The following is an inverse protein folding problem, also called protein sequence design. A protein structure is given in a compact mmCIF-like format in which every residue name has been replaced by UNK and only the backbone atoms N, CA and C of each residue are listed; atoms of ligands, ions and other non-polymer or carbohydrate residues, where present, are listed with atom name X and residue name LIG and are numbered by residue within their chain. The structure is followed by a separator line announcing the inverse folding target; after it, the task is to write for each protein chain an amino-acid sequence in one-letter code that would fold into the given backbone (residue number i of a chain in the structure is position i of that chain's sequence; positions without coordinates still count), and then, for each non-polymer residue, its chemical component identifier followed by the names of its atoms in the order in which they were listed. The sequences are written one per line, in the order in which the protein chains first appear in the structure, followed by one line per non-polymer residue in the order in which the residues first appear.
data_IF_825029759949
#
_entry.id   IF_825029759949
#
_cell.length_a   1.000
_cell.length_b   1.000
_cell.length_c   1.000
_cell.angle_alpha   90.00
_cell.angle_beta   90.00
_cell.angle_gamma   90.00
#
_symmetry.space_group_name_H-M   'P 1'
#
loop_
_entity.id
_entity.type
_entity.pdbx_description
1 polymer ?
#
# COMPACT_ATOMS: atom_id res chain seq x y z
N UNK A 1 1.05 6.01 11.74
CA UNK A 1 1.66 7.37 11.36
C UNK A 1 0.41 8.22 11.30
N UNK A 2 0.91 9.55 11.74
CA UNK A 2 0.23 11.02 10.69
C UNK A 2 1.05 10.93 9.38
N UNK A 3 0.38 11.29 8.37
CA UNK A 3 0.95 11.07 7.09
C UNK A 3 1.06 13.00 6.47
N UNK A 4 0.18 13.71 7.36
CA UNK A 4 -0.24 14.83 7.35
C UNK A 4 -0.83 15.22 8.42
N UNK A 5 -1.50 16.38 8.74
CA UNK A 5 -2.58 16.63 9.86
C UNK A 5 -3.62 16.49 9.75
N UNK A 6 -4.21 15.29 10.71
CA UNK A 6 -5.44 14.55 10.61
C UNK A 6 -5.74 13.89 9.78
N UNK A 7 -4.41 13.11 8.86
CA UNK A 7 -4.52 12.03 8.19
C UNK A 7 -3.41 10.69 8.91
N UNK A 8 -4.18 9.86 9.16
CA UNK A 8 -3.69 8.70 9.91
C UNK A 8 -3.72 8.04 8.74
N UNK A 9 -2.02 7.41 8.87
CA UNK A 9 -2.46 5.87 8.27
C UNK A 9 -1.99 4.88 9.17
N UNK A 10 -2.94 3.69 9.34
CA UNK A 10 -2.50 2.94 9.94
C UNK A 10 -2.25 1.15 9.30
N UNK A 11 -1.30 0.64 9.76
CA UNK A 11 -0.53 -0.42 9.39
C UNK A 11 -0.10 -1.22 9.93
N UNK A 12 0.49 -2.59 9.72
CA UNK A 12 0.72 -4.29 10.16
C UNK A 12 2.10 -3.41 9.66
N UNK A 13 2.75 -4.09 10.62
CA UNK A 13 4.88 -4.16 11.29
C UNK A 13 4.97 -5.58 11.24
N UNK A 14 5.82 -6.34 10.31
CA UNK A 14 5.77 -7.26 10.94
C UNK A 14 7.47 -7.81 11.02
N UNK A 15 8.09 -8.36 12.04
CA UNK A 15 9.47 -8.56 11.90
C UNK A 15 10.19 -9.29 12.10
N UNK A 16 11.40 -10.20 11.80
CA UNK A 16 11.66 -11.71 11.98
C UNK A 16 11.86 -11.16 12.75
N UNK A 17 11.90 -12.70 13.47
CA UNK A 17 12.48 -13.28 14.56
C UNK A 17 14.22 -13.83 14.48
N UNK A 18 14.68 -12.91 15.78
CA UNK A 18 16.00 -13.76 15.23
C UNK A 18 17.04 -12.89 14.46
N UNK A 19 16.68 -11.83 14.00
CA UNK A 19 17.66 -11.25 13.16
C UNK A 19 18.27 -9.88 13.58
N UNK A 20 19.28 -10.02 14.05
CA UNK A 20 20.39 -8.52 14.12
C UNK A 20 20.74 -7.84 13.19
N UNK A 21 20.93 -6.34 13.18
CA UNK A 21 21.32 -5.72 12.40
C UNK A 21 20.89 -5.08 11.59
N UNK A 22 20.99 -4.34 10.90
CA UNK A 22 20.13 -3.44 9.75
C UNK A 22 19.51 -4.78 8.87
N UNK A 23 18.59 -4.66 8.40
CA UNK A 23 17.43 -5.27 7.82
C UNK A 23 16.87 -4.82 6.29
N UNK A 24 16.63 -5.28 5.17
CA UNK A 24 15.78 -5.09 4.68
C UNK A 24 14.81 -4.65 4.81
N UNK A 25 13.73 -3.49 4.41
CA UNK A 25 12.55 -2.83 4.27
C UNK A 25 11.94 -3.86 3.16
N UNK A 26 10.31 -4.03 3.04
CA UNK A 26 9.58 -4.54 2.32
C UNK A 26 8.25 -3.69 2.20
N UNK A 27 7.60 -2.52 1.56
CA UNK A 27 6.34 -1.72 1.96
C UNK A 27 5.24 -2.53 0.95
N UNK A 28 4.59 -3.07 1.20
CA UNK A 28 3.22 -3.73 0.65
C UNK A 28 2.43 -3.46 0.65
N UNK A 29 1.52 -2.51 -0.12
CA UNK A 29 0.63 -1.35 -0.27
C UNK A 29 -0.17 -2.66 -1.13
N UNK A 30 -1.75 -2.33 -0.74
CA UNK A 30 -2.66 -3.75 -1.03
C UNK A 30 -3.21 -2.85 -1.87
N UNK A 31 -4.22 -4.11 -2.90
CA UNK A 31 -4.95 -3.24 -4.14
C UNK A 31 -6.55 -3.52 -3.58
N UNK A 32 -7.81 -3.42 -4.23
CA UNK A 32 -8.91 -3.09 -4.34
C UNK A 32 -9.40 -4.77 -3.87
N UNK A 33 -10.23 -4.83 -3.14
CA UNK A 33 -10.39 -6.00 -2.64
C UNK A 33 -9.68 -7.19 -1.67
N UNK A 34 -8.67 -6.49 -1.41
CA UNK A 34 -8.07 -6.85 -0.35
C UNK A 34 -7.66 -6.12 0.77
N UNK A 35 -6.85 -6.23 1.95
CA UNK A 35 -6.47 -5.17 2.84
C UNK A 35 -5.50 -5.75 3.64
N UNK A 36 -5.05 -5.16 4.33
CA UNK A 36 -3.95 -4.80 4.91
C UNK A 36 -3.87 -6.15 5.87
N UNK A 37 -4.86 -6.52 6.43
CA UNK A 37 -5.05 -7.44 7.07
C UNK A 37 -4.63 -8.99 6.14
N UNK A 38 -4.95 -9.46 5.05
CA UNK A 38 -4.48 -10.25 4.25
C UNK A 38 -3.31 -10.47 4.04
N UNK A 39 -2.88 -8.98 3.63
CA UNK A 39 -1.17 -8.68 3.70
C UNK A 39 -0.45 -9.43 4.61
N UNK A 40 -0.74 -9.29 5.54
CA UNK A 40 -0.39 -9.41 7.18
C UNK A 40 0.02 -10.84 7.71
N UNK A 41 -1.17 -11.43 6.88
CA UNK A 41 -1.62 -13.02 7.47
C UNK A 41 -2.42 -12.86 8.33
N UNK A 42 -3.35 -11.75 8.72
CA UNK A 42 -4.71 -11.98 9.56
C UNK A 42 -5.70 -12.13 8.65
N UNK A 43 -6.34 -13.06 9.30
CA UNK A 43 -7.65 -13.80 8.84
C UNK A 43 -8.87 -13.93 9.52
N UNK A 44 -10.35 -13.01 9.22
CA UNK A 44 -11.14 -13.50 10.10
C UNK A 44 -12.28 -14.57 10.39
N UNK A 45 -11.46 -15.54 8.94
CA UNK A 45 -11.98 -17.04 8.92
C UNK A 45 -11.24 -17.88 7.96
N UNK A 46 -11.61 -19.50 7.71
CA UNK A 46 -10.81 -20.47 7.28
C UNK A 46 -10.53 -20.32 5.88
N UNK A 47 -12.01 -19.63 5.61
CA UNK A 47 -11.99 -19.08 3.93
C UNK A 47 -10.90 -18.46 3.79
N UNK A 48 -10.98 -17.33 4.03
CA UNK A 48 -9.65 -16.09 4.30
C UNK A 48 -8.39 -16.18 3.74
N UNK A 49 -8.16 -17.42 5.01
CA UNK A 49 -6.96 -18.11 5.10
C UNK A 49 -6.29 -18.70 4.02
N UNK A 50 -7.53 -19.87 3.41
CA UNK A 50 -7.24 -20.67 2.43
C UNK A 50 -6.68 -19.96 1.26
N UNK A 51 -7.48 -18.80 0.84
CA UNK A 51 -7.79 -17.92 0.02
C UNK A 51 -6.52 -16.78 -0.23
N UNK A 52 -6.28 -16.31 0.76
CA UNK A 52 -4.80 -15.82 1.32
C UNK A 52 -3.38 -16.25 1.39
N UNK A 53 -3.42 -17.75 1.83
CA UNK A 53 -2.01 -18.45 1.35
C UNK A 53 -2.25 -19.06 0.50
N UNK A 54 -3.01 -20.03 -0.70
CA UNK A 54 -3.29 -21.06 -1.19
C UNK A 54 -2.91 -19.27 -2.71
N UNK A 55 -3.37 -18.39 -2.51
CA UNK A 55 -3.32 -17.30 -3.59
C UNK A 55 -1.94 -16.71 -3.39
N UNK A 56 -1.25 -17.11 -2.54
CA UNK A 56 -0.21 -16.36 -2.38
C UNK A 56 -0.16 -14.50 -1.92
N UNK A 57 -1.67 -14.31 -0.95
CA UNK A 57 -1.55 -12.97 -0.77
C UNK A 57 -1.27 -12.17 0.51
N UNK A 58 -0.49 -13.24 1.06
CA UNK A 58 0.06 -12.64 2.59
C UNK A 58 1.92 -12.17 1.76
N UNK A 59 1.72 -11.59 1.29
CA UNK A 59 3.26 -10.97 0.54
C UNK A 59 3.99 -9.94 1.77
N UNK A 60 3.07 -9.81 2.64
CA UNK A 60 3.83 -8.97 3.99
C UNK A 60 4.99 -10.35 5.05
N UNK A 61 4.29 -11.57 5.09
CA UNK A 61 4.25 -12.58 5.86
C UNK A 61 5.52 -13.51 4.85
N UNK A 62 5.07 -13.23 3.85
CA UNK A 62 6.51 -14.12 3.03
C UNK A 62 7.85 -13.05 2.90
N UNK A 63 7.29 -11.68 2.97
CA UNK A 63 8.61 -10.74 3.06
C UNK A 63 9.47 -11.36 4.28
N UNK A 64 8.68 -11.20 5.37
CA UNK A 64 8.83 -11.41 6.90
C UNK A 64 10.15 -12.54 6.75
N UNK A 65 9.65 -13.86 6.22
CA UNK A 65 9.97 -15.58 6.37
C UNK A 65 11.34 -15.46 5.41
N UNK A 66 11.45 -14.47 4.30
CA UNK A 66 12.46 -14.03 3.73
C UNK A 66 13.55 -13.17 4.24
N UNK A 67 13.71 -12.83 5.54
CA UNK A 67 13.91 -11.75 6.77
C UNK A 67 14.21 -9.89 6.14
N UNK A 68 13.01 -9.87 6.15
CA UNK A 68 12.57 -8.80 5.30
C UNK A 68 12.07 -7.90 6.82
N UNK A 69 11.94 -6.88 7.24
CA UNK A 69 11.21 -5.78 8.19
C UNK A 69 10.40 -5.91 6.98
N UNK A 70 8.82 -5.69 7.29
CA UNK A 70 7.81 -5.72 6.04
C UNK A 70 6.53 -5.04 6.60
N UNK A 71 5.95 -3.66 5.58
CA UNK A 71 4.94 -2.84 6.04
C UNK A 71 3.82 -3.15 5.70
N UNK A 72 2.80 -3.47 6.07
CA UNK A 72 1.79 -3.35 5.47
C UNK A 72 0.61 -2.18 5.53
N UNK A 73 0.72 -1.74 4.81
CA UNK A 73 -0.74 0.11 5.09
C UNK A 73 -1.46 -0.81 4.86
N UNK A 74 -2.78 0.52 5.05
CA UNK A 74 -3.70 0.84 5.06
C UNK A 74 -3.58 1.94 3.67
N UNK A 75 -4.55 1.50 2.64
CA UNK A 75 -4.18 2.68 1.18
C UNK A 75 -5.40 3.89 1.79
N UNK A 76 -4.87 5.02 1.13
CA UNK A 76 -6.44 6.50 1.72
C UNK A 76 -7.27 5.40 0.89
N UNK A 77 -8.52 5.95 1.68
CA UNK A 77 -9.75 5.48 1.04
C UNK A 77 -10.27 4.10 1.14
N UNK A 78 -9.33 3.31 1.77
CA UNK A 78 -9.76 1.78 2.04
C UNK A 78 -10.32 1.56 3.89
N UNK A 79 -10.61 0.58 4.26
CA UNK A 79 -10.80 -0.17 5.33
C UNK A 79 -11.24 1.37 6.44
N UNK A 80 -10.13 1.44 7.25
CA UNK A 80 -10.49 2.06 8.32
C UNK A 80 -10.13 3.74 7.43
N UNK A 81 -9.49 3.82 6.66
CA UNK A 81 -9.22 5.72 6.26
C UNK A 81 -10.65 5.44 4.79
N UNK A 82 -11.38 5.34 4.80
CA UNK A 82 -12.58 5.39 3.74
C UNK A 82 -13.32 6.69 5.03
N UNK A 83 -14.29 7.83 4.30
CA UNK A 83 -14.67 8.93 4.39
C UNK A 83 -15.71 8.38 5.47
N UNK A 84 -15.93 9.31 6.48
CA UNK A 84 -17.21 9.45 7.12
C UNK A 84 -18.36 9.04 6.44
N UNK A 85 -18.51 9.68 5.42
CA UNK A 85 -19.49 9.59 4.60
C UNK A 85 -19.58 8.42 3.91
N UNK A 86 -19.07 7.79 3.44
CA UNK A 86 -18.93 6.76 2.27
C UNK A 86 -19.06 5.09 3.80
N UNK A 87 -18.18 5.69 4.90
CA UNK A 87 -18.70 4.54 6.16
C UNK A 87 -19.91 4.40 6.49
N UNK A 88 -20.78 5.55 6.35
CA UNK A 88 -22.24 5.87 6.96
C UNK A 88 -23.27 4.82 6.16
N UNK A 89 -22.88 4.88 4.49
CA UNK A 89 -23.88 4.78 3.89
C UNK A 89 -23.08 2.97 3.25
N UNK A 90 -21.93 2.54 3.80
CA UNK A 90 -21.52 1.05 3.98
C UNK A 90 -21.15 1.63 2.56
N UNK A 91 -20.52 2.07 1.76
CA UNK A 91 -19.69 2.40 0.67
C UNK A 91 -18.02 1.42 0.93
N UNK A 92 -18.25 0.11 -0.01
CA UNK A 92 -16.73 -0.67 0.33
C UNK A 92 -15.74 0.46 0.22
N UNK A 93 -15.25 1.67 -0.52
CA UNK A 93 -13.77 1.90 -1.30
C UNK A 93 -14.97 4.16 -0.80
N UNK A 94 -13.59 4.62 -0.75
CA UNK A 94 -14.17 6.23 -0.63
C UNK A 94 -13.61 6.63 -1.90
N UNK A 95 -13.01 5.90 -2.94
CA UNK A 95 -12.03 6.42 -4.00
C UNK A 95 -12.61 7.45 -5.09
N UNK A 96 -14.08 7.49 -4.89
CA UNK A 96 -14.56 8.34 -6.12
C UNK A 96 -14.72 9.48 -5.10
N UNK A 97 -14.86 9.84 -3.85
CA UNK A 97 -14.90 10.66 -2.90
C UNK A 97 -13.76 11.18 -3.07
N UNK A 98 -12.48 10.92 -2.64
CA UNK A 98 -11.24 11.13 -2.43
C UNK A 98 -10.84 11.81 -3.71
N UNK A 99 -11.29 11.34 -5.45
CA UNK A 99 -10.92 12.06 -6.19
C UNK A 99 -11.42 13.08 -6.28
N UNK A 100 -12.94 12.94 -5.82
CA UNK A 100 -13.19 14.64 -6.59
C UNK A 100 -12.78 15.86 -5.48
N UNK A 101 -12.49 15.34 -4.05
CA UNK A 101 -11.76 16.25 -2.75
C UNK A 101 -10.55 16.76 -3.50
N UNK A 102 -9.57 15.51 -3.94
CA UNK A 102 -8.14 16.01 -4.30
C UNK A 102 -7.95 16.56 -5.48
N UNK A 103 -8.96 16.51 -6.30
CA UNK A 103 -9.54 17.43 -7.81
C UNK A 103 -9.42 19.05 -7.12
N UNK A 104 -10.20 19.34 -6.16
CA UNK A 104 -10.45 20.98 -5.82
C UNK A 104 -9.29 21.29 -5.28
N UNK A 105 -8.36 20.39 -4.86
CA UNK A 105 -7.09 20.83 -4.18
C UNK A 105 -6.16 20.89 -5.04
N UNK A 106 -6.18 20.27 -6.17
CA UNK A 106 -4.93 20.36 -7.53
C UNK A 106 -4.17 18.68 -6.87
N UNK A 107 -5.16 18.08 -6.30
CA UNK A 107 -4.09 16.40 -6.00
C UNK A 107 -4.85 15.26 -6.46
N UNK A 108 -4.16 14.51 -6.43
CA UNK A 108 -4.79 12.80 -6.64
C UNK A 108 -4.75 12.19 -5.56
N UNK A 109 -5.38 10.83 -5.77
CA UNK A 109 -5.34 9.64 -4.68
C UNK A 109 -3.90 8.87 -4.62
N UNK A 110 -3.55 8.65 -5.95
CA UNK A 110 -2.27 8.41 -5.98
C UNK A 110 -1.31 9.06 -5.68
N UNK A 111 -1.17 10.30 -6.17
CA UNK A 111 0.12 11.06 -5.32
C UNK A 111 -0.08 11.23 -3.78
N UNK A 112 -1.34 10.84 -3.18
CA UNK A 112 -1.55 10.68 -1.70
C UNK A 112 -1.10 9.70 -1.55
N UNK A 113 -1.19 8.51 -1.58
CA UNK A 113 -0.65 6.96 -1.41
C UNK A 113 1.05 7.03 -1.67
N UNK A 114 1.05 7.83 -2.78
CA UNK A 114 2.72 7.90 -2.69
C UNK A 114 3.65 8.70 -1.77
N UNK A 115 2.86 9.44 -1.68
CA UNK A 115 3.49 10.61 -0.10
C UNK A 115 3.23 9.79 1.30
N UNK A 116 2.37 8.91 1.44
CA UNK A 116 1.74 7.97 2.32
C UNK A 116 3.32 6.84 2.83
N UNK A 117 3.77 6.62 1.16
CA UNK A 117 4.69 5.12 1.23
C UNK A 117 5.99 6.31 1.42
N UNK A 118 6.35 7.19 1.19
CA UNK A 118 7.46 8.27 1.29
C UNK A 118 7.56 8.19 2.66
N UNK A 119 6.23 9.05 3.73
CA UNK A 119 6.30 9.00 5.14
C UNK A 119 6.24 7.47 5.90
N UNK A 120 6.23 6.58 5.00
CA UNK A 120 6.64 5.79 5.81
C UNK A 120 8.01 4.86 6.23
N UNK A 121 8.53 5.18 4.79
CA UNK A 121 9.98 5.45 4.55
C UNK A 121 10.60 6.22 5.74
N UNK A 122 10.02 7.31 5.92
CA UNK A 122 11.28 8.49 6.88
C UNK A 122 10.63 7.78 7.98
N UNK A 123 9.67 7.25 8.53
CA UNK A 123 9.06 6.60 9.49
C UNK A 123 9.74 5.08 9.90
N UNK A 124 9.94 4.55 8.84
CA UNK A 124 10.82 3.59 9.19
C UNK A 124 12.45 3.52 9.07
N UNK A 125 12.84 4.51 8.73
CA UNK A 125 14.74 4.54 9.19
C UNK A 125 14.46 5.13 10.41
N UNK A 126 14.11 6.06 10.86
CA UNK A 126 13.81 6.59 12.17
C UNK A 126 14.11 5.63 13.21
N UNK A 127 13.32 4.48 13.07
CA UNK A 127 12.03 4.00 14.39
C UNK A 127 12.72 2.32 14.25
N UNK A 128 13.01 2.43 12.88
CA UNK A 128 13.40 0.68 13.01
C UNK A 128 15.14 0.22 12.38
N UNK A 129 15.52 -0.61 12.38
CA UNK A 129 17.08 -1.01 12.32
C UNK A 129 17.13 -1.56 10.35
N UNK A 130 16.53 -0.38 9.49
CA UNK A 130 16.19 -0.28 8.21
C UNK A 130 17.97 -0.39 7.60
N UNK A 131 18.34 -1.14 6.33
CA UNK A 131 19.13 -1.10 5.45
C UNK A 131 18.79 -0.04 4.46
N UNK A 132 19.67 1.06 4.94
CA UNK A 132 19.26 1.86 3.94
C UNK A 132 19.31 1.37 2.30
N UNK A 133 20.07 1.14 1.77
CA UNK A 133 19.99 0.42 0.36
C UNK A 133 19.51 -0.58 -0.02
N UNK A 134 18.51 -1.32 0.84
CA UNK A 134 17.62 -2.47 0.19
C UNK A 134 16.29 -1.96 0.94
N UNK A 135 15.44 -0.89 0.51
CA UNK A 135 13.90 -0.52 0.23
C UNK A 135 13.35 -1.12 -0.71
N UNK A 136 12.36 -1.58 -0.45
CA UNK A 136 11.56 -2.39 -1.54
C UNK A 136 9.76 -1.98 -1.58
N UNK A 137 9.06 -1.91 -2.61
CA UNK A 137 7.53 -1.49 -2.27
C UNK A 137 7.20 -2.35 -4.01
N UNK A 138 6.65 -3.59 -3.10
CA UNK A 138 5.91 -4.12 -4.10
C UNK A 138 4.23 -4.26 -3.18
N UNK A 139 3.28 -3.79 -4.61
CA UNK A 139 1.73 -4.19 -4.35
C UNK A 139 1.27 -4.63 -5.77
N UNK A 140 0.29 -5.01 -5.66
CA UNK A 140 -1.20 -5.87 -6.90
C UNK A 140 -2.17 -4.96 -6.78
N UNK A 141 -2.19 -4.83 -8.36
CA UNK A 141 -3.32 -3.81 -8.99
C UNK A 141 -3.22 -2.51 -8.28
N UNK A 142 -4.07 -2.13 -7.70
CA UNK A 142 -3.88 -0.52 -7.24
C UNK A 142 -2.91 -0.15 -6.10
N UNK A 143 -2.46 -1.43 -5.25
CA UNK A 143 -1.14 -1.42 -4.80
C UNK A 143 -0.03 -1.59 -6.07
N UNK A 144 -0.09 -1.63 -7.16
CA UNK A 144 0.78 -1.90 -8.20
C UNK A 144 1.01 -0.53 -8.65
N UNK A 145 -0.15 0.04 -8.94
CA UNK A 145 -0.40 1.17 -9.03
C UNK A 145 0.70 2.69 -8.31
N UNK A 146 -0.08 2.36 -6.69
CA UNK A 146 0.93 2.84 -5.91
C UNK A 146 2.67 2.77 -5.95
N UNK A 147 2.73 1.50 -6.36
CA UNK A 147 3.97 1.09 -6.18
C UNK A 147 4.93 1.59 -7.41
N UNK A 148 4.83 1.79 -8.35
CA UNK A 148 4.98 2.52 -9.61
C UNK A 148 5.41 3.52 -9.50
N UNK A 149 4.80 4.35 -9.05
CA UNK A 149 4.53 5.60 -8.84
C UNK A 149 5.21 6.36 -7.43
N UNK A 150 5.55 5.52 -6.77
CA UNK A 150 6.36 5.52 -5.48
C UNK A 150 7.84 5.24 -5.91
N UNK A 151 8.17 4.59 -6.82
CA UNK A 151 9.55 3.93 -6.96
C UNK A 151 10.02 4.79 -8.41
N UNK A 152 8.95 5.83 -8.91
CA UNK A 152 9.55 6.71 -9.54
C UNK A 152 9.78 8.55 -8.78
N UNK A 153 9.57 8.44 -7.90
CA UNK A 153 9.09 9.59 -7.09
C UNK A 153 10.09 9.62 -5.93
N UNK A 154 10.48 8.49 -5.38
CA UNK A 154 11.30 8.35 -4.04
C UNK A 154 12.26 7.69 -4.30
N UNK A 155 13.80 8.27 -4.41
CA UNK A 155 15.00 7.63 -4.56
C UNK A 155 15.25 6.74 -3.70
N UNK A 156 15.06 7.09 -2.86
CA UNK A 156 15.05 5.73 -1.58
C UNK A 156 14.68 4.44 -1.81
N UNK A 157 14.07 4.37 -2.62
CA UNK A 157 13.46 2.95 -3.22
C UNK A 157 13.92 2.49 -3.64
N UNK A 158 14.93 1.22 -3.62
CA UNK A 158 15.80 0.64 -4.58
C UNK A 158 15.67 -0.25 -5.31
N UNK A 159 14.17 -0.71 -5.09
CA UNK A 159 13.18 -1.50 -5.88
C UNK A 159 11.72 -1.36 -6.19
N UNK A 160 10.93 -1.24 -7.49
CA UNK A 160 9.85 -0.84 -6.86
C UNK A 160 9.58 -2.48 -7.72
N UNK A 161 7.92 -3.03 -7.14
CA UNK A 161 7.80 -4.65 -7.63
C UNK A 161 6.45 -4.23 -8.24
N UNK A 162 6.07 -3.38 -9.36
CA UNK A 162 4.40 -3.02 -9.47
C UNK A 162 3.60 -4.20 -10.35
N UNK A 163 3.10 -5.09 -9.60
CA UNK A 163 2.00 -6.13 -9.85
C UNK A 163 0.76 -5.91 -10.53
N UNK A 164 0.00 -6.49 -11.64
CA UNK A 164 -0.67 -6.53 -12.28
C UNK A 164 -1.11 -4.99 -12.76
N UNK A 165 -0.19 -3.73 -12.87
CA UNK A 165 -0.14 -2.45 -13.19
C UNK A 165 1.15 -2.19 -13.98
N UNK A 166 1.17 -2.30 -14.88
CA UNK A 166 2.38 -2.04 -15.59
C UNK A 166 2.04 -2.01 -17.44
N UNK A 167 1.51 -0.06 -17.63
CA UNK A 167 1.21 -0.35 -18.96
C UNK A 167 1.11 1.16 -19.20
N UNK A 168 0.75 1.50 -20.68
CA UNK A 168 0.52 3.04 -20.90
C UNK A 168 -0.83 3.27 -20.57
N UNK A 169 -0.95 4.77 -20.34
CA UNK A 169 -2.27 5.01 -19.56
C UNK A 169 -3.00 5.30 -21.37
N UNK A 170 -2.56 5.05 -22.66
CA UNK A 170 -3.32 4.77 -24.09
C UNK A 170 -4.16 3.60 -24.01
N UNK A 171 -3.73 2.86 -23.47
CA UNK A 171 -3.73 1.13 -22.87
C UNK A 171 -4.80 1.03 -21.89
N UNK A 172 -4.58 1.13 -20.86
CA UNK A 172 -5.19 1.53 -19.50
C UNK A 172 -6.03 2.36 -18.97
N UNK A 173 -5.63 3.75 -18.55
CA UNK A 173 -7.18 4.35 -18.49
C UNK A 173 -7.34 5.09 -19.79
N UNK A 174 -7.04 5.16 -20.53
CA UNK A 174 -8.02 5.43 -21.90
C UNK A 174 -8.71 4.19 -22.72
N UNK A 175 -8.47 3.01 -22.27
CA UNK A 175 -8.86 2.16 -23.14
C UNK A 175 -10.10 1.33 -22.61
N UNK A 176 -10.35 1.52 -21.29
CA UNK A 176 -11.22 0.87 -20.50
C UNK A 176 -11.30 1.37 -19.03
N UNK A 177 -12.33 1.36 -18.12
CA UNK A 177 -12.77 1.86 -16.93
C UNK A 177 -11.86 1.21 -16.25
N UNK A 178 -10.70 2.19 -15.59
CA UNK A 178 -10.53 2.06 -13.93
C UNK A 178 -11.16 2.30 -12.83
N UNK A 179 -11.08 2.01 -11.65
CA UNK A 179 -11.21 2.74 -10.57
C UNK A 179 -10.77 4.31 -10.25
N UNK A 180 -11.66 5.23 -9.73
CA UNK A 180 -11.36 6.08 -9.45
C UNK A 180 -9.93 7.07 -8.55
N UNK A 181 -9.59 5.79 -7.93
CA UNK A 181 -8.59 6.18 -7.31
C UNK A 181 -7.06 5.75 -8.18
N UNK A 182 -6.80 5.63 -9.23
CA UNK A 182 -6.02 4.94 -10.62
C UNK A 182 -5.45 6.59 -11.03
N UNK A 183 -6.81 7.35 -11.47
CA UNK A 183 -6.14 8.54 -11.96
C UNK A 183 -5.27 9.49 -11.27
N UNK A 184 -4.74 10.25 -12.17
CA UNK A 184 -3.69 10.80 -11.61
C UNK A 184 -3.25 12.44 -12.61
#
# INVERSE_FOLDING_TARGET
IWTEPNVPLPFVLLLPKNKEGKLPLMITPHGHGKNTETYAGIYLSEQERIEGEVGERNVAVQAVQNGFIAIAPTSRGFGKTRTPEDKAKDIPYSCRTLLMQDLLVGRTPIGDRVWDISKLIDWALAELPVDKKNIIVSGNSGGGTTTLFAGACDTRISMSIPASYFSTFTKSIGAMYHCDCNYI
#
